data_IF_517324316974
#
_entry.id   IF_517324316974
#
_cell.length_a   1.000
_cell.length_b   1.000
_cell.length_c   1.000
_cell.angle_alpha   90.00
_cell.angle_beta   90.00
_cell.angle_gamma   90.00
#
_symmetry.space_group_name_H-M   'P 1'
#
loop_
_entity.id
_entity.type
_entity.pdbx_description
1 polymer ?
#
# COMPACT_ATOMS: atom_id res chain seq x y z
N UNK A 1 18.16 15.26 8.99
CA UNK A 1 17.83 15.23 9.90
C UNK A 1 18.72 15.03 10.89
N UNK A 2 19.10 16.00 11.79
CA UNK A 2 20.31 15.45 12.73
C UNK A 2 19.91 14.84 14.07
N UNK A 3 20.80 14.57 15.51
CA UNK A 3 20.32 13.87 16.42
C UNK A 3 19.31 14.69 16.87
N UNK A 4 18.56 14.18 17.72
CA UNK A 4 17.06 14.22 18.38
C UNK A 4 17.03 13.32 20.01
N UNK A 5 15.99 13.57 20.56
CA UNK A 5 16.10 13.06 21.86
C UNK A 5 15.26 12.09 21.38
N UNK A 6 15.32 10.53 22.35
CA UNK A 6 14.26 10.06 21.94
C UNK A 6 12.82 10.03 22.47
N UNK A 7 12.54 11.03 23.41
CA UNK A 7 11.38 11.79 23.85
C UNK A 7 10.72 12.56 22.83
N UNK A 8 11.86 13.48 22.01
CA UNK A 8 10.92 14.01 20.83
C UNK A 8 10.51 13.34 19.81
N UNK A 9 11.08 12.11 19.35
CA UNK A 9 11.05 11.06 18.25
C UNK A 9 9.54 10.32 19.26
N UNK A 10 9.40 10.21 20.24
CA UNK A 10 7.67 9.48 20.93
C UNK A 10 7.32 10.53 20.57
N UNK A 11 7.47 12.05 20.79
CA UNK A 11 5.92 12.87 20.89
C UNK A 11 5.55 12.85 19.31
N UNK A 12 6.61 12.95 17.93
CA UNK A 12 6.38 12.76 16.88
C UNK A 12 5.62 11.79 16.38
N UNK A 13 5.55 10.35 16.78
CA UNK A 13 4.94 9.34 16.58
C UNK A 13 3.26 9.07 17.07
N UNK A 14 3.27 10.16 18.42
CA UNK A 14 2.52 10.35 18.59
C UNK A 14 1.14 11.00 18.08
N UNK A 15 1.89 11.52 17.15
CA UNK A 15 1.01 12.35 15.92
C UNK A 15 0.75 11.99 15.04
N UNK A 16 1.08 10.32 14.45
CA UNK A 16 1.20 9.66 13.49
C UNK A 16 -0.49 9.08 13.01
N UNK A 17 -1.24 9.43 11.92
CA UNK A 17 -2.12 8.97 11.44
C UNK A 17 -2.28 7.40 11.62
N UNK A 18 -3.20 6.50 11.98
CA UNK A 18 -3.71 5.33 11.57
C UNK A 18 -5.19 4.78 10.58
N UNK A 19 -4.76 4.77 9.65
CA UNK A 19 -5.77 3.98 8.78
C UNK A 19 -6.74 2.92 9.14
N UNK A 20 -7.80 2.75 9.51
CA UNK A 20 -8.76 1.86 9.71
C UNK A 20 -8.87 0.82 8.43
N UNK A 21 -8.64 -0.52 8.92
CA UNK A 21 -9.14 -1.80 8.18
C UNK A 21 -10.18 -1.66 7.85
N UNK A 22 -11.27 -1.53 8.72
CA UNK A 22 -12.71 -1.34 9.03
C UNK A 22 -12.92 -2.88 10.00
N UNK A 23 -12.01 -3.21 9.94
CA UNK A 23 -12.25 -4.48 10.98
C UNK A 23 -11.17 -3.83 12.50
N UNK A 24 -12.23 -3.84 13.69
CA UNK A 24 -11.84 -3.82 14.81
C UNK A 24 -11.11 -4.97 15.57
N UNK A 25 -11.23 -6.23 15.10
CA UNK A 25 -9.68 -7.00 15.70
C UNK A 25 -8.19 -7.01 14.93
N UNK A 26 -8.75 -6.57 13.56
CA UNK A 26 -7.25 -6.65 13.05
C UNK A 26 -6.44 -5.00 12.96
N UNK A 27 -7.32 -3.71 13.44
CA UNK A 27 -7.08 -2.93 13.67
C UNK A 27 -6.58 -2.84 15.46
N UNK A 28 -7.03 -3.97 15.76
CA UNK A 28 -6.26 -4.28 17.44
C UNK A 28 -5.00 -4.85 17.10
N UNK A 29 -4.81 -5.95 16.15
CA UNK A 29 -3.51 -7.00 15.83
C UNK A 29 -2.62 -5.26 15.64
N UNK A 30 -2.91 -4.80 14.81
CA UNK A 30 -2.36 -3.48 14.15
C UNK A 30 -1.74 -2.67 15.55
N UNK A 31 -2.58 -2.16 16.47
CA UNK A 31 -2.22 -1.42 17.31
C UNK A 31 -3.04 -0.03 16.60
N UNK A 32 -4.06 0.17 16.19
CA UNK A 32 -4.36 1.40 15.66
C UNK A 32 -5.12 0.71 13.99
N UNK A 33 -4.30 0.48 13.33
CA UNK A 33 -4.73 0.15 11.70
C UNK A 33 -3.56 0.52 11.13
N UNK A 34 -3.70 0.66 9.98
CA UNK A 34 -2.62 0.77 9.38
C UNK A 34 -1.72 2.49 9.26
N UNK A 35 -0.28 2.68 10.04
CA UNK A 35 0.32 3.98 10.04
C UNK A 35 0.63 4.53 8.93
N UNK A 36 0.86 5.76 8.76
CA UNK A 36 1.13 6.81 7.96
C UNK A 36 2.49 6.35 8.13
N UNK A 37 3.66 7.10 7.06
CA UNK A 37 5.06 6.81 6.88
C UNK A 37 6.00 5.69 7.12
N UNK A 38 4.83 4.53 6.94
CA UNK A 38 5.23 3.28 6.94
C UNK A 38 4.77 2.52 5.30
N UNK A 39 6.00 1.25 5.37
CA UNK A 39 5.20 0.90 4.78
C UNK A 39 4.54 -0.77 5.46
N UNK A 40 3.23 -0.93 5.35
CA UNK A 40 2.54 -2.45 5.43
C UNK A 40 2.71 -3.38 4.15
N UNK A 41 3.26 -4.29 4.31
CA UNK A 41 2.86 -5.67 3.55
C UNK A 41 2.40 -6.78 3.81
N UNK A 42 1.48 -7.05 3.06
CA UNK A 42 -0.10 -7.86 2.95
C UNK A 42 0.23 -9.41 2.37
N UNK A 43 1.34 -10.52 3.01
CA UNK A 43 1.42 -11.76 1.89
C UNK A 43 0.50 -12.70 2.63
N UNK A 44 0.47 -13.65 1.10
CA UNK A 44 -0.19 -14.55 1.82
C UNK A 44 -0.54 -15.67 0.21
N UNK A 45 -1.38 -16.62 0.48
CA UNK A 45 -1.83 -17.42 -0.51
C UNK A 45 -2.92 -16.69 -1.60
N UNK A 46 -2.55 -16.97 -2.90
CA UNK A 46 -4.01 -16.71 -3.78
C UNK A 46 -5.43 -16.63 -2.85
N UNK A 47 -6.43 -15.89 -2.74
CA UNK A 47 -7.80 -16.18 -2.56
C UNK A 47 -7.73 -15.71 -0.86
N UNK A 48 -6.47 -15.12 -0.34
CA UNK A 48 -6.85 -15.14 1.38
C UNK A 48 -7.22 -13.64 1.69
N UNK A 49 -7.61 -12.56 0.90
CA UNK A 49 -8.17 -11.50 1.11
C UNK A 49 -7.61 -10.28 1.05
N UNK A 50 -6.06 -10.49 0.57
CA UNK A 50 -5.46 -9.28 0.33
C UNK A 50 -5.82 -7.70 -0.36
N UNK A 51 -6.65 -8.45 -1.72
CA UNK A 51 -7.25 -7.20 -2.71
C UNK A 51 -8.12 -6.78 -1.98
N UNK A 52 -8.87 -7.48 -1.30
CA UNK A 52 -10.21 -7.10 -0.67
C UNK A 52 -10.10 -5.98 0.62
N UNK A 53 -9.03 -6.44 0.91
CA UNK A 53 -8.37 -5.18 2.07
C UNK A 53 -7.42 -3.86 1.53
N UNK A 54 -6.93 -4.01 0.49
CA UNK A 54 -6.80 -2.88 -0.68
C UNK A 54 -7.90 -2.42 -0.96
N UNK A 55 -8.90 -2.57 -1.04
CA UNK A 55 -10.22 -2.15 -1.87
C UNK A 55 -11.10 -1.08 -0.30
N UNK A 56 -10.58 -2.29 0.34
CA UNK A 56 -11.54 -1.36 2.45
C UNK A 56 -10.59 0.00 2.38
N UNK A 57 -9.13 -0.17 2.34
CA UNK A 57 -8.53 0.84 2.55
C UNK A 57 -8.28 1.87 1.42
N UNK A 58 -8.51 1.78 0.12
CA UNK A 58 -8.86 2.79 -0.80
C UNK A 58 -9.83 3.39 -0.27
N UNK A 59 -11.01 3.07 0.42
CA UNK A 59 -12.28 3.79 0.72
C UNK A 59 -11.79 4.29 2.40
N UNK A 60 -11.30 3.35 2.99
CA UNK A 60 -11.47 3.79 4.43
C UNK A 60 -10.39 5.05 4.91
N UNK A 61 -9.04 5.07 4.11
CA UNK A 61 -8.48 6.33 3.85
C UNK A 61 -9.20 7.70 3.74
N UNK A 62 -10.47 7.71 3.07
CA UNK A 62 -10.93 8.96 2.79
C UNK A 62 -11.96 9.40 4.15
N UNK A 63 -12.16 8.77 5.22
CA UNK A 63 -13.00 9.55 5.96
C UNK A 63 -11.87 10.20 6.80
N UNK A 64 -12.86 10.63 7.63
CA UNK A 64 -12.73 11.61 8.74
C UNK A 64 -11.25 11.32 10.04
N UNK A 65 -10.73 11.98 10.49
CA UNK A 65 -9.53 11.45 11.11
C UNK A 65 -10.55 10.95 12.60
N UNK A 66 -11.24 11.37 12.77
CA UNK A 66 -12.35 10.98 14.26
C UNK A 66 -13.29 9.49 13.85
N UNK A 67 -13.15 9.55 12.43
CA UNK A 67 -13.94 7.68 11.71
C UNK A 67 -12.88 7.38 11.82
N UNK A 68 -11.33 7.28 11.88
CA UNK A 68 -9.96 6.42 11.51
C UNK A 68 -9.82 6.67 10.04
N UNK A 69 -10.12 7.56 9.09
CA UNK A 69 -9.73 7.66 8.18
C UNK A 69 -8.22 8.64 7.84
N UNK A 70 -7.70 8.99 6.76
CA UNK A 70 -6.52 9.92 6.98
C UNK A 70 -6.90 10.78 6.12
N UNK A 71 -8.11 11.46 5.94
CA UNK A 71 -8.92 12.90 5.12
C UNK A 71 -8.07 13.08 4.20
N UNK A 72 -7.78 11.77 3.27
CA UNK A 72 -7.07 12.00 1.64
C UNK A 72 -7.50 10.80 0.91
N UNK A 73 -6.96 11.06 -0.50
CA UNK A 73 -7.35 10.38 -1.61
C UNK A 73 -6.52 9.08 -1.41
N UNK A 74 -6.66 7.64 -2.73
CA UNK A 74 -5.78 7.10 -2.58
C UNK A 74 -5.29 6.98 -4.06
N UNK A 75 -4.11 6.46 -4.15
CA UNK A 75 -3.03 5.61 -5.19
C UNK A 75 -3.32 4.27 -4.98
N UNK A 76 -3.54 3.70 -6.25
CA UNK A 76 -3.72 2.56 -6.59
C UNK A 76 -3.17 2.21 -7.80
N UNK A 77 -2.00 1.06 -7.35
CA UNK A 77 -1.17 0.83 -8.53
C UNK A 77 -1.45 -0.65 -8.51
N UNK A 78 -1.84 -1.41 -9.60
CA UNK A 78 -2.64 -2.61 -10.07
C UNK A 78 -1.43 -3.29 -11.27
N UNK A 79 -0.94 -4.44 -10.91
CA UNK A 79 0.20 -5.09 -11.45
C UNK A 79 -0.62 -6.68 -12.08
N UNK A 80 -1.93 -6.66 -11.30
CA UNK A 80 -2.53 -8.30 -11.98
C UNK A 80 -3.79 -8.08 -12.76
N UNK A 81 -4.48 -6.68 -12.31
CA UNK A 81 -5.58 -6.37 -12.91
C UNK A 81 -6.42 -6.94 -12.43
N UNK A 82 -6.51 -6.91 -10.93
CA UNK A 82 -7.41 -7.20 -9.92
C UNK A 82 -8.28 -5.95 -8.96
N UNK A 83 -8.26 -4.91 -9.53
CA UNK A 83 -8.85 -3.82 -8.87
C UNK A 83 -10.10 -3.85 -9.35
N UNK A 84 -11.37 -3.99 -8.65
CA UNK A 84 -12.96 -3.81 -9.61
C UNK A 84 -13.42 -2.42 -8.68
N UNK A 85 -14.22 -1.20 -9.17
CA UNK A 85 -14.64 -0.34 -8.51
C UNK A 85 -15.38 -0.56 -7.76
N UNK A 86 -16.66 -1.59 -8.32
CA UNK A 86 -17.68 -2.21 -7.84
C UNK A 86 -17.37 -2.58 -6.06
N UNK A 87 -16.50 -3.21 -5.90
CA UNK A 87 -15.90 -3.16 -4.81
C UNK A 87 -15.51 -2.21 -3.39
N UNK A 88 -15.40 -0.92 -4.13
CA UNK A 88 -15.17 0.33 -3.31
C UNK A 88 -17.26 0.73 -2.96
N UNK A 89 -17.35 0.68 -4.37
CA UNK A 89 -19.00 0.88 -3.95
C UNK A 89 -19.54 0.26 -2.84
N UNK A 90 -19.56 -1.00 -2.61
CA UNK A 90 -19.82 -1.77 -1.79
C UNK A 90 -19.60 -1.72 -0.14
N UNK A 91 -17.93 -0.90 -0.09
CA UNK A 91 -17.53 -0.48 0.93
C UNK A 91 -18.19 1.01 1.43
N UNK A 92 -18.32 1.81 0.31
CA UNK A 92 -18.62 3.76 0.56
C UNK A 92 -20.31 3.05 0.73
N UNK A 93 -20.91 2.34 0.70
CA UNK A 93 -22.22 2.35 1.32
C UNK A 93 -22.64 1.70 2.53
N UNK A 94 -21.51 0.92 3.15
CA UNK A 94 -21.37 0.61 4.46
C UNK A 94 -20.63 1.79 5.23
N UNK A 95 -20.00 2.63 4.89
CA UNK A 95 -19.77 3.59 5.36
C UNK A 95 -20.53 5.17 5.15
N UNK A 96 -22.04 4.48 4.37
CA UNK A 96 -22.80 5.70 4.24
C UNK A 96 -21.98 6.91 3.23
N UNK A 97 -20.96 6.84 2.80
CA UNK A 97 -20.14 7.78 1.33
C UNK A 97 -21.00 7.51 0.26
N UNK A 98 -21.16 8.65 -0.14
CA UNK A 98 -21.23 8.92 -1.97
C UNK A 98 -20.51 7.83 -2.52
N UNK A 99 -20.78 7.24 -3.52
CA UNK A 99 -20.24 6.07 -3.98
C UNK A 99 -19.34 6.51 -5.29
N UNK A 100 -19.98 7.73 -6.35
CA UNK A 100 -18.74 8.31 -7.15
C UNK A 100 -18.07 9.21 -6.60
N UNK A 101 -18.22 10.21 -5.05
CA UNK A 101 -16.87 10.92 -4.67
C UNK A 101 -15.91 10.06 -4.17
N UNK A 102 -16.25 8.74 -3.81
CA UNK A 102 -15.00 7.27 -3.26
C UNK A 102 -14.53 7.14 -4.52
N UNK A 103 -15.25 7.03 -6.00
CA UNK A 103 -14.11 6.60 -6.73
C UNK A 103 -13.54 7.70 -7.95
N UNK A 104 -14.28 9.31 -7.58
CA UNK A 104 -13.17 10.19 -7.81
C UNK A 104 -12.26 10.76 -6.85
N UNK A 105 -11.93 9.83 -5.74
CA UNK A 105 -10.88 10.18 -5.10
C UNK A 105 -10.18 8.82 -4.96
N UNK A 106 -9.76 8.12 -5.73
CA UNK A 106 -9.22 6.62 -5.88
C UNK A 106 -8.29 6.93 -7.56
N UNK A 107 -6.97 7.61 -7.55
CA UNK A 107 -6.17 7.55 -8.55
C UNK A 107 -5.60 6.38 -8.71
N UNK A 108 -6.09 5.79 -10.03
CA UNK A 108 -6.12 4.40 -10.54
C UNK A 108 -4.80 4.08 -11.55
N UNK A 109 -3.71 3.06 -11.62
CA UNK A 109 -2.83 2.99 -13.17
C UNK A 109 -2.75 1.45 -13.09
N UNK A 110 -2.44 1.22 -13.97
CA UNK A 110 -1.84 -0.28 -14.33
C UNK A 110 -0.65 -0.06 -14.56
N UNK A 111 -0.16 -1.30 -13.45
CA UNK A 111 1.51 -1.07 -14.05
C UNK A 111 1.59 -2.53 -15.22
N UNK A 112 2.54 -2.47 -16.13
CA UNK A 112 2.81 -3.83 -17.16
C UNK A 112 3.90 -3.95 -17.42
N UNK A 113 5.04 -3.82 -16.51
CA UNK A 113 5.97 -3.99 -16.61
C UNK A 113 7.10 -3.74 -15.40
N UNK A 114 8.14 -4.05 -14.41
CA UNK A 114 8.60 -3.95 -13.27
C UNK A 114 9.29 -2.21 -13.58
N UNK A 115 9.27 -1.86 -15.04
CA UNK A 115 10.24 -0.55 -15.12
C UNK A 115 9.03 0.61 -15.34
N UNK A 116 7.54 0.22 -15.27
CA UNK A 116 6.70 1.22 -15.72
C UNK A 116 5.72 1.09 -14.35
N UNK A 117 6.00 0.51 -13.44
CA UNK A 117 6.08 0.48 -12.02
C UNK A 117 6.84 1.39 -11.10
N UNK A 118 7.86 1.35 -11.70
CA UNK A 118 8.55 2.12 -11.14
C UNK A 118 8.73 3.89 -11.14
N UNK A 119 8.33 3.55 -12.79
CA UNK A 119 7.56 5.23 -13.43
C UNK A 119 6.74 5.38 -12.62
N UNK A 120 5.69 4.65 -12.16
CA UNK A 120 4.35 4.92 -12.11
C UNK A 120 4.36 5.81 -9.99
N UNK A 121 5.99 5.68 -9.45
CA UNK A 121 5.78 6.09 -8.29
C UNK A 121 6.76 7.63 -8.65
N UNK A 122 6.94 7.95 -9.76
CA UNK A 122 7.16 9.39 -10.15
C UNK A 122 6.28 10.09 -10.49
N UNK A 123 5.28 9.77 -11.05
CA UNK A 123 4.05 10.05 -11.09
C UNK A 123 3.38 10.55 -10.17
N UNK A 124 3.09 9.72 -9.48
CA UNK A 124 2.60 9.46 -7.83
C UNK A 124 3.24 10.58 -7.00
N UNK A 125 4.42 11.06 -6.88
CA UNK A 125 4.65 12.30 -6.41
C UNK A 125 4.82 13.57 -6.67
N UNK A 126 4.43 13.72 -8.03
CA UNK A 126 3.69 14.83 -8.90
C UNK A 126 2.55 15.40 -8.38
N UNK A 127 1.57 14.30 -8.37
CA UNK A 127 0.50 14.18 -7.91
C UNK A 127 0.14 14.38 -6.47
N UNK A 128 0.67 14.12 -5.83
CA UNK A 128 0.85 14.38 -4.24
C UNK A 128 1.26 15.55 -3.75
N UNK A 129 1.88 16.36 -4.84
CA UNK A 129 2.26 17.89 -4.56
C UNK A 129 1.41 18.92 -4.76
N UNK A 130 0.32 17.97 -5.64
CA UNK A 130 -1.16 19.48 -5.90
C UNK A 130 -2.36 18.89 -5.12
N UNK A 131 -2.21 17.33 -4.43
CA UNK A 131 -3.22 17.04 -3.90
C UNK A 131 -2.91 16.23 -2.75
N UNK A 132 -3.97 16.08 -1.83
CA UNK A 132 -3.38 15.51 -0.93
C UNK A 132 -4.34 13.84 -0.64
N UNK A 133 -3.12 13.14 -0.35
CA UNK A 133 -3.19 11.87 -0.52
C UNK A 133 -2.92 11.06 1.04
N UNK A 134 -3.63 9.96 1.42
CA UNK A 134 -3.67 9.75 2.40
C UNK A 134 -2.80 8.31 2.87
N UNK A 135 -3.27 7.37 1.15
CA UNK A 135 -2.91 5.98 1.27
C UNK A 135 -2.17 6.19 -0.34
N UNK A 136 -1.09 5.21 -0.87
CA UNK A 136 -0.61 4.71 -1.84
C UNK A 136 -0.68 2.69 -1.73
N UNK A 137 -1.27 1.93 -2.66
CA UNK A 137 -1.64 0.98 -2.53
C UNK A 137 -1.03 0.45 -3.77
N UNK A 138 0.34 -0.88 -3.75
CA UNK A 138 0.61 -1.52 -4.66
C UNK A 138 0.33 -2.66 -5.02
N UNK A 139 -0.81 -3.79 -5.68
CA UNK A 139 -1.07 -4.48 -5.43
C UNK A 139 -0.99 -5.35 -7.02
N UNK A 140 -0.41 -6.35 -7.23
CA UNK A 140 1.12 -7.07 -5.86
C UNK A 140 2.05 -6.34 -6.36
N UNK A 141 3.14 -6.21 -5.28
CA UNK A 141 4.28 -5.50 -5.50
C UNK A 141 5.65 -6.37 -6.56
N UNK A 142 5.70 -7.56 -6.06
CA UNK A 142 6.29 -8.37 -6.94
C UNK A 142 6.11 -9.06 -8.22
N UNK A 143 4.89 -9.71 -8.31
CA UNK A 143 4.34 -10.23 -9.70
C UNK A 143 5.20 -9.89 -11.04
N UNK A 144 5.23 -8.67 -11.34
CA UNK A 144 5.53 -8.74 -12.52
C UNK A 144 7.66 -8.54 -12.66
N UNK A 145 7.90 -8.58 -11.19
CA UNK A 145 9.60 -9.36 -10.74
C UNK A 145 9.34 -10.66 -10.88
N UNK A 146 8.22 -11.50 -11.26
CA UNK A 146 8.62 -12.80 -11.55
C UNK A 146 8.97 -13.24 -13.32
N UNK A 147 8.02 -12.61 -13.59
CA UNK A 147 8.15 -12.25 -15.26
C UNK A 147 9.11 -11.90 -15.74
N UNK A 148 9.67 -10.92 -15.39
CA UNK A 148 10.62 -9.42 -15.54
C UNK A 148 12.20 -9.93 -15.86
N UNK A 149 12.16 -10.90 -14.48
CA UNK A 149 13.32 -11.49 -14.26
C UNK A 149 13.45 -12.77 -14.02
N UNK A 150 14.04 -13.55 -14.76
CA UNK A 150 14.05 -14.93 -15.13
C UNK A 150 15.41 -15.63 -14.49
N UNK A 151 15.35 -16.60 -13.52
CA UNK A 151 16.22 -17.62 -13.56
C UNK A 151 17.39 -17.29 -12.44
N UNK A 152 18.36 -17.34 -11.87
CA UNK A 152 19.24 -17.22 -10.92
C UNK A 152 20.16 -15.74 -11.72
N UNK A 153 20.42 -16.04 -12.71
CA UNK A 153 20.73 -15.46 -13.56
C UNK A 153 21.20 -14.05 -13.17
N UNK A 154 20.26 -13.63 -13.35
CA UNK A 154 19.27 -12.51 -12.97
C UNK A 154 18.63 -11.71 -11.38
N UNK A 155 18.62 -12.83 -10.77
CA UNK A 155 18.64 -12.30 -9.12
C UNK A 155 19.40 -11.12 -8.68
N UNK A 156 20.38 -10.69 -8.81
CA UNK A 156 21.39 -9.91 -8.67
C UNK A 156 20.25 -8.58 -9.11
N UNK A 157 20.29 -8.54 -10.31
CA UNK A 157 19.41 -7.33 -11.11
C UNK A 157 18.17 -7.15 -10.54
N UNK A 158 17.12 -8.58 -10.55
CA UNK A 158 16.24 -8.65 -9.49
C UNK A 158 16.15 -7.80 -8.28
N UNK A 159 16.80 -8.11 -7.66
CA UNK A 159 16.94 -7.56 -5.62
C UNK A 159 17.27 -5.70 -5.89
N UNK A 160 18.09 -5.49 -6.91
CA UNK A 160 19.04 -4.05 -7.00
C UNK A 160 17.37 -3.61 -7.54
N UNK A 161 16.61 -3.66 -8.49
CA UNK A 161 15.39 -3.12 -8.67
C UNK A 161 14.58 -2.92 -8.13
N UNK A 162 14.20 -4.17 -7.06
CA UNK A 162 12.95 -4.26 -5.92
C UNK A 162 13.54 -3.31 -5.09
N UNK A 163 14.91 -3.17 -4.54
CA UNK A 163 15.43 -2.34 -3.41
C UNK A 163 15.12 -1.01 -4.00
N UNK A 164 15.31 -0.54 -4.96
CA UNK A 164 15.20 0.88 -5.59
C UNK A 164 13.46 1.10 -5.52
N UNK A 165 12.82 0.49 -6.14
CA UNK A 165 11.37 0.73 -5.57
C UNK A 165 10.92 0.46 -4.29
N UNK A 166 11.05 -0.52 -3.44
CA UNK A 166 10.89 -0.09 -1.88
C UNK A 166 11.25 0.67 -1.82
N UNK A 167 12.35 1.25 -1.63
CA UNK A 167 13.23 2.14 -1.27
C UNK A 167 12.71 4.13 -1.62
N UNK A 168 11.94 4.06 -3.15
CA UNK A 168 11.37 5.14 -3.56
C UNK A 168 9.56 4.86 -2.54
N UNK A 169 9.03 3.73 -2.40
CA UNK A 169 8.06 3.81 -1.67
C UNK A 169 8.27 3.95 -0.11
N UNK A 170 9.46 3.57 0.39
CA UNK A 170 9.61 4.25 1.65
C UNK A 170 9.96 5.83 2.09
N UNK A 171 10.52 6.34 0.72
CA UNK A 171 10.99 7.87 0.52
C UNK A 171 9.49 8.65 0.70
N UNK A 172 8.24 8.16 -0.59
CA UNK A 172 7.05 8.73 -0.09
C UNK A 172 6.67 8.41 1.12
N UNK A 173 6.43 7.49 1.69
CA UNK A 173 5.82 7.56 2.59
C UNK A 173 5.87 8.74 3.82
N UNK A 174 7.31 8.82 4.43
CA UNK A 174 8.36 10.04 4.55
C UNK A 174 7.89 11.16 4.44
N UNK A 175 8.38 11.77 3.03
CA UNK A 175 8.19 13.02 2.66
C UNK A 175 6.90 13.69 2.46
N UNK A 176 5.55 12.49 2.18
CA UNK A 176 4.37 13.25 2.16
C UNK A 176 3.45 12.74 3.12
N UNK A 177 3.62 11.66 4.25
CA UNK A 177 3.40 11.36 5.67
C UNK A 177 2.20 10.30 4.84
N UNK A 178 2.11 9.57 4.41
CA UNK A 178 1.03 8.92 3.48
C UNK A 178 1.35 7.03 3.94
N UNK A 179 0.14 6.56 4.58
CA UNK A 179 0.37 5.30 3.93
C UNK A 179 1.03 4.52 3.28
N UNK A 180 1.64 3.36 3.00
CA UNK A 180 1.98 2.35 1.84
C UNK A 180 1.50 1.39 1.60
N UNK A 181 1.10 0.98 1.13
CA UNK A 181 0.39 -0.80 1.38
C UNK A 181 0.78 -1.49 0.18
N UNK A 182 1.44 -2.65 0.37
CA UNK A 182 2.08 -3.64 -0.64
C UNK A 182 1.27 -5.10 -0.51
N UNK A 183 0.89 -5.58 -1.49
CA UNK A 183 0.87 -7.00 -1.65
C UNK A 183 1.42 -7.90 -2.02
N UNK A 184 1.87 -9.38 -1.63
CA UNK A 184 2.92 -10.23 -2.20
C UNK A 184 2.04 -11.60 -2.29
N UNK A 185 1.92 -12.14 -2.99
CA UNK A 185 1.42 -13.51 -3.24
C UNK A 185 2.79 -14.61 -3.01
N UNK A 186 2.20 -15.49 -1.93
CA UNK A 186 3.26 -16.58 -1.41
C UNK A 186 3.31 -17.40 -2.98
N UNK A 187 4.55 -18.28 -3.14
CA UNK A 187 4.52 -19.07 -4.04
C UNK A 187 4.87 -20.37 -3.36
N UNK A 188 4.77 -21.55 -3.15
CA UNK A 188 4.75 -22.86 -2.38
C UNK A 188 6.37 -22.96 -2.75
N UNK A 189 6.71 -23.70 -1.56
CA UNK A 189 8.62 -24.22 -1.81
C UNK A 189 8.54 -25.32 -2.13
N UNK A 190 8.63 -26.00 -3.21
CA UNK A 190 8.84 -27.38 -3.82
C UNK A 190 10.43 -27.67 -3.53
N UNK A 191 10.75 -27.04 -2.49
CA UNK A 191 11.86 -27.91 -1.99
C UNK A 191 11.72 -28.81 -0.65
N UNK A 192 11.30 -29.90 -0.95
CA UNK A 192 11.05 -31.50 -0.28
C UNK A 192 12.32 -31.57 0.83
N UNK A 193 13.06 -30.53 1.48
CA UNK A 193 14.08 -30.97 2.44
C UNK A 193 13.44 -31.08 3.44
N UNK A 194 13.58 -32.40 4.74
CA UNK A 194 13.17 -31.80 6.11
C UNK A 194 13.47 -31.12 6.84
N UNK A 195 12.36 -29.92 7.26
CA UNK A 195 12.99 -28.90 8.52
C UNK A 195 13.63 -29.56 9.36
N UNK A 196 15.02 -29.10 9.58
CA UNK A 196 15.57 -29.07 10.91
C UNK A 196 15.20 -27.96 11.92
#
# INVERSE_FOLDING_TARGET
MGFTTATEMHQRRSELISISTGSKQLDTLLAGGIETGSITELFGEFRTGKSQICHTLAVTCQLPFDMGGGEGKCLYIDTEGTFRPVRLLAVANRFGLSGEEVLDNVAYARAYNSDHQLQLLQQASAMMCETRFSLLIVDSATALYRTDFVGRGELSSRQTHLAKFLRTLQRLADEFGIAVVITNQVVAQVDGGPSA
#
